data_IF_008695450475
#
_entry.id   IF_008695450475
#
_cell.length_a   1.000
_cell.length_b   1.000
_cell.length_c   1.000
_cell.angle_alpha   90.00
_cell.angle_beta   90.00
_cell.angle_gamma   90.00
#
_symmetry.space_group_name_H-M   'P 1'
#
loop_
_entity.id
_entity.type
_entity.pdbx_description
1 polymer ?
#
# COMPACT_ATOMS: atom_id res chain seq x y z
N UNK A 1 24.45 -2.64 8.35
CA UNK A 1 24.25 -2.07 7.32
C UNK A 1 22.99 -1.57 7.59
N UNK A 2 22.71 0.04 7.66
CA UNK A 2 21.86 0.70 7.55
C UNK A 2 21.14 0.79 6.24
N UNK A 3 20.31 0.15 5.83
CA UNK A 3 19.04 0.72 4.86
C UNK A 3 18.78 1.83 4.66
N UNK A 4 18.88 1.97 3.57
CA UNK A 4 18.45 3.55 3.04
C UNK A 4 17.29 3.85 3.13
N UNK A 5 17.23 4.93 4.37
CA UNK A 5 15.40 5.18 4.67
C UNK A 5 15.13 6.42 3.31
N UNK A 6 14.47 5.43 2.73
CA UNK A 6 13.74 6.52 1.54
C UNK A 6 12.11 7.36 2.24
N UNK A 7 12.63 8.68 2.51
CA UNK A 7 11.37 9.60 3.12
C UNK A 7 11.07 9.91 1.69
N UNK A 8 10.00 9.67 1.63
CA UNK A 8 9.02 10.94 0.09
C UNK A 8 9.08 12.74 0.84
N UNK A 9 8.28 12.79 1.47
CA UNK A 9 8.17 13.97 2.21
C UNK A 9 8.60 13.78 3.81
N UNK A 10 8.29 14.98 4.68
CA UNK A 10 8.49 14.83 6.23
C UNK A 10 7.78 13.45 6.45
N UNK A 11 6.67 13.71 6.56
CA UNK A 11 5.45 12.90 6.99
C UNK A 11 5.14 11.83 6.14
N UNK A 12 5.24 11.34 4.90
CA UNK A 12 5.37 10.47 3.93
C UNK A 12 6.72 9.38 4.05
N UNK A 13 6.42 8.01 4.63
CA UNK A 13 7.47 7.27 4.70
C UNK A 13 7.23 6.13 4.10
N UNK A 14 8.47 6.01 3.27
CA UNK A 14 8.35 4.18 2.39
C UNK A 14 8.78 2.93 3.20
N UNK A 15 7.64 2.42 3.55
CA UNK A 15 8.13 1.17 4.03
C UNK A 15 7.83 -0.31 3.74
N UNK A 16 8.00 -0.26 2.19
CA UNK A 16 7.88 -1.45 1.00
C UNK A 16 9.47 -2.52 1.53
N UNK A 17 9.27 -3.11 0.74
CA UNK A 17 10.48 -4.03 0.41
C UNK A 17 10.51 -4.00 -1.19
N UNK A 18 12.26 -4.59 -2.07
CA UNK A 18 12.94 -5.10 -2.30
C UNK A 18 13.00 -6.20 -2.25
N UNK A 19 12.54 -7.20 -3.46
CA UNK A 19 12.75 -8.53 -3.66
C UNK A 19 13.89 -8.71 -4.88
N UNK A 20 14.96 -9.27 -4.51
CA UNK A 20 16.65 -9.41 -5.79
C UNK A 20 15.92 -11.06 -6.11
N UNK A 21 15.43 -11.54 -5.28
CA UNK A 21 15.41 -13.28 -5.70
C UNK A 21 14.92 -13.45 -6.70
N UNK A 22 13.78 -12.53 -7.37
CA UNK A 22 12.78 -13.04 -8.50
C UNK A 22 13.71 -12.73 -9.48
N UNK A 23 13.05 -13.81 -10.78
CA UNK A 23 13.65 -13.76 -12.21
C UNK A 23 12.58 -13.24 -13.24
N UNK A 24 11.18 -13.98 -12.43
CA UNK A 24 10.21 -13.76 -13.69
C UNK A 24 9.42 -13.25 -12.37
N UNK A 25 8.62 -12.19 -12.74
CA UNK A 25 7.59 -11.52 -12.32
C UNK A 25 6.03 -11.59 -12.99
N UNK A 26 4.88 -12.55 -11.76
CA UNK A 26 4.05 -13.37 -12.56
C UNK A 26 4.15 -14.42 -13.47
N UNK A 27 5.35 -15.16 -13.47
CA UNK A 27 6.15 -16.07 -14.49
C UNK A 27 5.82 -15.45 -15.82
N UNK A 28 5.97 -14.40 -16.13
CA UNK A 28 5.58 -14.14 -17.66
C UNK A 28 6.75 -12.98 -17.86
N UNK A 29 7.32 -11.93 -16.82
CA UNK A 29 8.30 -10.73 -17.30
C UNK A 29 9.53 -11.33 -16.44
N UNK A 30 10.65 -11.36 -17.31
CA UNK A 30 11.72 -11.12 -16.42
C UNK A 30 12.09 -9.88 -15.93
N UNK A 31 13.01 -10.03 -14.58
CA UNK A 31 12.76 -8.67 -13.67
C UNK A 31 14.37 -8.86 -13.03
N UNK A 32 15.48 -8.67 -14.03
CA UNK A 32 16.51 -8.64 -13.46
C UNK A 32 17.61 -8.41 -12.51
N UNK A 33 16.72 -7.06 -11.90
CA UNK A 33 17.18 -5.72 -11.28
C UNK A 33 16.02 -6.27 -9.90
N UNK A 34 15.66 -7.32 -9.88
CA UNK A 34 14.22 -7.87 -9.24
C UNK A 34 13.31 -6.58 -8.99
N UNK A 35 12.45 -6.74 -7.78
CA UNK A 35 10.94 -6.33 -7.98
C UNK A 35 11.19 -5.79 -6.67
N UNK A 36 10.18 -4.27 -6.88
CA UNK A 36 9.85 -3.48 -5.25
C UNK A 36 8.30 -3.65 -5.39
N UNK A 37 8.11 -4.09 -3.77
CA UNK A 37 6.53 -4.21 -3.66
C UNK A 37 6.63 -2.47 -2.31
N UNK A 38 5.97 -1.76 -3.52
CA UNK A 38 6.05 -0.65 -2.48
C UNK A 38 4.43 -0.20 -1.63
N UNK A 39 4.90 0.13 -0.60
CA UNK A 39 3.81 0.91 0.46
C UNK A 39 4.18 1.69 1.19
N UNK A 40 3.59 2.41 1.68
CA UNK A 40 3.89 3.60 2.03
C UNK A 40 2.87 3.79 3.72
N UNK A 41 3.71 4.53 4.62
CA UNK A 41 3.21 5.21 5.73
C UNK A 41 2.61 6.87 6.14
N UNK A 42 1.56 7.16 5.90
CA UNK A 42 1.20 9.02 6.09
C UNK A 42 1.29 8.86 7.80
N UNK A 43 1.81 9.86 8.29
CA UNK A 43 2.15 10.10 9.90
C UNK A 43 1.35 11.31 9.92
N UNK A 44 0.12 11.61 10.72
CA UNK A 44 -0.35 12.78 10.75
C UNK A 44 -1.03 13.01 12.28
N UNK A 45 -2.19 13.51 12.26
CA UNK A 45 -3.19 13.00 13.50
C UNK A 45 -4.01 11.96 13.47
N UNK A 46 -4.34 11.70 12.02
CA UNK A 46 -4.33 9.70 11.95
C UNK A 46 -3.48 9.12 10.54
N UNK A 47 -3.25 8.23 11.02
CA UNK A 47 -2.23 7.72 10.20
C UNK A 47 -2.63 6.50 9.55
N UNK A 48 -2.07 6.83 7.90
CA UNK A 48 -2.41 5.70 7.02
C UNK A 48 -1.47 5.12 6.22
N UNK A 49 -1.55 3.44 6.26
CA UNK A 49 -1.01 2.64 5.77
C UNK A 49 -1.47 2.53 4.17
N UNK A 50 -0.85 2.98 3.19
CA UNK A 50 -0.97 2.84 1.87
C UNK A 50 -0.04 1.10 1.19
N UNK A 51 -1.25 0.62 0.82
CA UNK A 51 -1.10 -0.88 0.42
C UNK A 51 -0.56 -1.87 1.45
N UNK A 52 -0.37 -2.96 0.98
CA UNK A 52 0.90 -4.42 1.61
C UNK A 52 2.07 -4.48 0.43
N UNK A 53 2.36 -5.67 0.79
CA UNK A 53 3.52 -6.17 0.17
C UNK A 53 2.96 -7.49 -0.09
N UNK A 54 3.92 -8.17 -1.15
CA UNK A 54 4.30 -9.51 -1.16
C UNK A 54 4.03 -10.25 0.49
N UNK A 55 3.17 -11.84 -0.08
CA UNK A 55 2.91 -12.81 1.13
C UNK A 55 4.44 -13.09 1.84
N UNK A 56 5.34 -13.35 0.85
CA UNK A 56 6.61 -13.69 1.65
C UNK A 56 7.41 -12.50 2.57
N UNK A 57 7.10 -11.29 2.41
CA UNK A 57 7.91 -10.09 3.36
C UNK A 57 6.85 -9.71 3.93
N UNK A 58 5.72 -10.00 4.61
CA UNK A 58 5.35 -9.57 5.77
C UNK A 58 5.47 -9.17 6.87
N UNK A 59 6.49 -10.20 6.99
CA UNK A 59 7.43 -10.12 8.63
C UNK A 59 8.50 -8.17 8.23
N UNK A 60 9.08 -8.54 7.70
CA UNK A 60 10.13 -7.20 7.03
C UNK A 60 9.15 -6.13 7.09
N UNK A 61 8.31 -6.36 6.34
CA UNK A 61 7.20 -5.29 5.83
C UNK A 61 6.52 -4.27 7.59
N UNK A 62 6.19 -5.29 8.38
CA UNK A 62 5.30 -5.14 9.85
C UNK A 62 6.41 -4.29 10.25
N UNK A 63 7.53 -4.96 9.99
CA UNK A 63 8.87 -4.53 10.90
C UNK A 63 9.52 -2.96 10.34
N UNK A 64 9.23 -2.91 9.46
CA UNK A 64 9.71 -0.93 8.84
C UNK A 64 8.37 -0.80 8.99
N UNK A 65 7.17 -0.64 8.95
CA UNK A 65 5.72 -0.05 9.39
C UNK A 65 5.87 -0.15 11.34
N UNK A 66 6.28 -1.04 11.95
CA UNK A 66 6.54 -0.75 13.27
C UNK A 66 7.78 0.62 13.71
N UNK A 67 8.74 0.69 13.08
CA UNK A 67 10.00 1.18 13.40
C UNK A 67 9.50 2.81 12.40
N UNK A 68 8.99 3.10 12.03
CA UNK A 68 8.06 4.66 11.39
C UNK A 68 7.06 4.42 12.19
N UNK A 69 5.81 3.68 12.84
CA UNK A 69 5.29 4.22 13.97
C UNK A 69 5.71 4.76 15.09
N UNK A 70 6.99 4.26 15.86
CA UNK A 70 6.98 4.57 17.16
C UNK A 70 6.45 4.63 18.20
N UNK A 71 5.46 3.57 18.07
CA UNK A 71 4.41 3.49 19.38
C UNK A 71 3.19 3.54 18.64
N UNK A 72 3.25 4.48 17.74
CA UNK A 72 1.23 4.47 17.40
C UNK A 72 0.75 3.82 16.88
N UNK A 73 -0.42 3.24 16.62
CA UNK A 73 -1.02 2.85 15.57
C UNK A 73 -1.54 3.07 14.77
N UNK A 74 -1.58 2.51 13.61
CA UNK A 74 -2.33 2.81 12.45
C UNK A 74 -4.05 3.22 12.08
N UNK A 75 -5.03 4.06 11.69
CA UNK A 75 -5.97 4.35 11.68
C UNK A 75 -6.82 3.56 10.37
N UNK A 76 -5.70 3.70 9.45
CA UNK A 76 -6.30 3.29 7.78
C UNK A 76 -5.29 2.49 7.44
N UNK A 77 -5.92 1.22 6.53
CA UNK A 77 -5.29 0.63 5.63
C UNK A 77 -5.79 1.14 4.46
N UNK A 78 -5.26 1.60 3.46
CA UNK A 78 -5.87 2.08 1.98
C UNK A 78 -5.03 1.07 0.91
N UNK A 79 -6.27 0.25 0.66
CA UNK A 79 -6.10 -1.26 -0.36
C UNK A 79 -6.29 -0.57 -2.06
N UNK A 80 -5.58 -0.05 -2.56
CA UNK A 80 -5.71 0.49 -3.84
C UNK A 80 -5.48 -0.89 -5.20
N UNK A 81 -5.11 -1.56 -4.82
CA UNK A 81 -4.85 -3.02 -5.54
C UNK A 81 -5.31 -3.84 -4.93
N UNK A 82 -5.56 -5.25 -5.26
CA UNK A 82 -6.22 -6.53 -4.80
C UNK A 82 -5.28 -6.99 -5.40
N UNK A 83 -4.34 -7.39 -6.20
CA UNK A 83 -3.21 -8.16 -6.48
C UNK A 83 -2.20 -8.39 -5.40
N UNK A 84 -2.14 -10.12 -5.58
CA UNK A 84 -1.04 -10.24 -4.32
C UNK A 84 0.41 -9.40 -3.73
N UNK A 85 0.82 -8.83 -4.79
CA UNK A 85 1.64 -8.15 -4.32
C UNK A 85 1.36 -6.12 -3.52
N UNK A 86 0.41 -6.55 -3.77
CA UNK A 86 -0.31 -5.24 -2.83
C UNK A 86 -1.37 -5.68 -1.59
N UNK A 87 -1.70 -6.58 -1.86
CA UNK A 87 -2.96 -7.26 -0.48
C UNK A 87 -2.46 -8.42 -0.12
N UNK A 88 -1.73 -9.10 -0.05
CA UNK A 88 -0.96 -10.29 0.52
C UNK A 88 -1.16 -10.68 2.08
N UNK A 89 -0.46 -9.37 2.59
CA UNK A 89 -0.79 -9.53 3.84
C UNK A 89 -1.76 -8.32 4.56
N UNK A 90 -2.68 -8.41 4.23
CA UNK A 90 -3.81 -7.36 4.50
C UNK A 90 -4.66 -8.04 5.82
N UNK A 91 -4.83 -9.45 5.53
CA UNK A 91 -4.86 -10.39 6.82
C UNK A 91 -4.10 -10.13 8.14
N UNK A 92 -2.45 -9.60 7.76
CA UNK A 92 -2.12 -10.12 9.06
C UNK A 92 -1.66 -8.73 9.21
N UNK A 93 -2.00 -7.57 8.78
CA UNK A 93 -2.03 -6.06 9.54
C UNK A 93 -3.28 -5.97 10.04
N UNK A 94 -4.34 -6.11 9.68
CA UNK A 94 -6.01 -6.33 10.43
C UNK A 94 -5.93 -7.28 11.53
N UNK A 95 -5.15 -8.32 11.98
CA UNK A 95 -5.20 -9.47 12.59
C UNK A 95 -3.71 -8.52 13.70
N UNK A 96 -3.01 -7.81 13.61
CA UNK A 96 -2.08 -7.13 14.22
C UNK A 96 -2.55 -5.63 15.06
N UNK A 97 -3.59 -5.07 14.14
CA UNK A 97 -3.84 -3.80 14.44
C UNK A 97 -5.63 -4.10 14.26
N UNK A 98 -5.99 -4.37 15.25
CA UNK A 98 -7.57 -4.83 15.32
C UNK A 98 -8.62 -3.21 15.02
N UNK A 99 -7.87 -2.02 15.96
CA UNK A 99 -8.76 -0.85 15.99
C UNK A 99 -8.48 -0.38 13.71
N UNK A 100 -7.70 -0.74 13.23
CA UNK A 100 -7.93 -0.07 11.89
C UNK A 100 -8.66 -0.21 10.98
N UNK A 101 -8.56 0.34 10.20
CA UNK A 101 -10.32 0.39 9.48
C UNK A 101 -9.84 0.56 7.73
N UNK A 102 -10.01 -0.98 6.72
CA UNK A 102 -10.05 -0.80 5.60
C UNK A 102 -10.44 0.24 4.87
N UNK A 103 -9.73 0.76 4.04
CA UNK A 103 -10.34 1.91 3.36
C UNK A 103 -10.06 1.41 1.44
N UNK A 104 -11.28 1.04 0.85
CA UNK A 104 -10.75 0.50 -0.66
C UNK A 104 -11.92 0.78 -1.63
N UNK A 105 -12.25 0.27 -2.62
CA UNK A 105 -13.46 0.41 -3.46
C UNK A 105 -14.65 -1.02 -3.39
N UNK A 106 -15.36 -0.69 -3.81
CA UNK A 106 -16.44 -1.80 -3.56
C UNK A 106 -16.26 -3.12 -4.31
N UNK A 107 -15.54 -3.18 -5.73
CA UNK A 107 -15.00 -3.99 -5.80
C UNK A 107 -13.90 -4.60 -5.39
N UNK A 108 -13.09 -4.07 -4.64
CA UNK A 108 -11.99 -4.58 -3.78
C UNK A 108 -12.60 -5.03 -2.61
N UNK A 109 -13.44 -4.84 -2.21
CA UNK A 109 -13.89 -5.73 -0.75
C UNK A 109 -14.66 -7.15 -1.47
N UNK A 110 -15.38 -6.80 -2.78
CA UNK A 110 -15.99 -8.19 -2.99
C UNK A 110 -14.41 -9.46 -3.37
N UNK A 111 -13.57 -8.89 -4.10
CA UNK A 111 -12.17 -9.48 -4.75
C UNK A 111 -11.71 -10.07 -2.87
N UNK A 112 -11.62 -9.15 -1.80
CA UNK A 112 -10.91 -9.47 -0.38
C UNK A 112 -12.23 -10.58 0.45
N UNK A 113 -13.27 -10.47 0.06
CA UNK A 113 -14.21 -11.94 0.57
C UNK A 113 -13.89 -13.37 -0.46
N UNK A 114 -13.59 -12.86 -1.50
CA UNK A 114 -13.67 -14.17 -2.96
C UNK A 114 -11.92 -14.84 -2.39
N UNK A 115 -11.24 -14.05 -1.89
CA UNK A 115 -9.89 -14.24 -1.67
C UNK A 115 -9.45 -14.78 -0.49
N UNK A 116 -10.16 -13.95 1.00
CA UNK A 116 -10.00 -14.15 1.91
C UNK A 116 -10.76 -14.85 2.84
N UNK A 117 -12.20 -14.60 2.21
CA UNK A 117 -13.20 -15.17 2.52
C UNK A 117 -13.62 -14.08 3.97
N UNK A 118 -13.08 -12.77 4.03
CA UNK A 118 -13.88 -11.61 4.75
C UNK A 118 -13.43 -10.25 3.67
N UNK A 119 -14.75 -9.68 3.76
CA UNK A 119 -14.53 -8.12 3.46
C UNK A 119 -14.77 -7.40 4.44
N UNK A 120 -14.63 -7.05 5.97
CA UNK A 120 -14.30 -6.37 6.75
C UNK A 120 -15.24 -5.58 7.03
N UNK A 121 -16.43 -6.13 6.86
CA UNK A 121 -18.11 -5.26 6.99
C UNK A 121 -18.00 -4.43 8.54
N UNK A 122 -16.95 -4.49 9.53
CA UNK A 122 -17.27 -3.74 10.52
C UNK A 122 -16.34 -2.68 10.50
N UNK A 123 -15.35 -2.62 9.91
CA UNK A 123 -13.98 -2.34 10.23
C UNK A 123 -13.84 -1.49 8.29
N UNK A 124 -14.39 -1.39 8.41
CA UNK A 124 -14.01 -0.73 6.43
C UNK A 124 -14.84 0.41 6.01
N UNK A 125 -14.21 1.12 5.57
CA UNK A 125 -14.75 2.15 4.65
C UNK A 125 -14.68 2.62 3.25
N UNK A 126 -15.79 2.70 2.67
CA UNK A 126 -15.96 1.75 0.67
C UNK A 126 -15.60 3.17 0.39
N UNK A 127 -15.03 3.36 -0.50
CA UNK A 127 -14.77 4.64 -1.43
C UNK A 127 -15.04 4.93 -2.47
N UNK A 128 -15.22 5.91 -3.23
CA UNK A 128 -15.79 6.16 -4.92
C UNK A 128 -14.96 6.96 -5.56
N UNK A 129 -15.09 7.34 -6.52
CA UNK A 129 -14.42 8.92 -7.71
C UNK A 129 -14.82 9.53 -6.66
N UNK A 130 -13.80 10.49 -6.60
CA UNK A 130 -13.76 11.87 -5.56
C UNK A 130 -14.05 11.87 -4.58
N UNK A 131 -14.24 10.85 -3.46
CA UNK A 131 -14.21 10.86 -2.18
C UNK A 131 -12.89 11.18 -1.68
N UNK A 132 -13.00 12.27 -0.26
CA UNK A 132 -11.98 12.55 0.38
C UNK A 132 -11.94 12.07 1.85
N UNK A 133 -11.01 12.10 2.19
CA UNK A 133 -10.29 11.04 3.75
C UNK A 133 -9.56 12.19 4.10
N UNK A 134 -9.63 12.66 5.12
CA UNK A 134 -8.29 13.35 6.06
C UNK A 134 -8.35 12.84 6.83
N UNK A 135 -6.80 13.40 7.05
CA UNK A 135 -5.77 12.84 7.91
C UNK A 135 -5.39 13.61 9.57
N UNK A 136 -6.08 15.13 8.95
CA UNK A 136 -5.59 15.88 9.42
C UNK A 136 -5.04 17.24 9.23
N UNK A 137 -3.60 17.44 8.91
CA UNK A 137 -2.96 18.20 7.66
C UNK A 137 -2.85 17.69 6.36
N UNK A 138 -2.86 16.40 6.23
CA UNK A 138 -3.31 15.71 5.48
C UNK A 138 -4.63 15.14 4.28
N UNK A 139 -5.02 15.70 3.23
CA UNK A 139 -5.87 15.17 2.57
C UNK A 139 -5.90 14.64 1.48
N UNK A 140 -6.82 12.95 1.17
CA UNK A 140 -6.50 11.81 0.54
C UNK A 140 -7.89 12.38 0.00
N UNK A 141 -7.90 12.36 -1.60
CA UNK A 141 -8.69 12.45 -2.68
C UNK A 141 -8.76 10.91 -3.54
N UNK A 142 -9.70 9.99 -3.63
CA UNK A 142 -9.43 9.41 -4.06
C UNK A 142 -9.79 8.81 -5.75
N UNK A 143 -9.18 8.15 -6.67
CA UNK A 143 -9.35 8.63 -8.36
C UNK A 143 -9.51 7.32 -8.75
N UNK A 144 -10.67 6.79 -9.23
CA UNK A 144 -10.46 5.53 -9.71
C UNK A 144 -9.92 5.01 -11.28
N UNK A 145 -9.33 4.13 -11.42
CA UNK A 145 -8.51 3.52 -12.11
C UNK A 145 -8.90 2.45 -12.66
N UNK A 146 -10.55 2.16 -12.92
CA UNK A 146 -10.71 0.45 -13.29
C UNK A 146 -10.09 0.37 -14.38
N UNK A 147 -9.77 -0.77 -14.33
CA UNK A 147 -9.08 -1.94 -15.60
C UNK A 147 -7.83 -1.32 -16.02
N UNK A 148 -7.46 -0.47 -15.16
CA UNK A 148 -5.54 -0.09 -15.44
C UNK A 148 -5.04 -1.04 -14.38
N UNK A 149 -5.02 -2.34 -15.28
CA UNK A 149 -5.05 -3.45 -14.70
C UNK A 149 -5.57 -4.46 -14.36
N UNK A 150 -6.26 -3.82 -13.60
CA UNK A 150 -7.74 -4.77 -12.56
C UNK A 150 -8.40 -3.85 -12.71
N UNK A 151 -10.20 -4.46 -12.26
CA UNK A 151 -11.28 -3.75 -12.64
C UNK A 151 -11.75 -3.05 -11.08
N UNK A 152 -10.95 -3.38 -10.19
CA UNK A 152 -11.03 -2.28 -8.86
C UNK A 152 -9.88 -1.07 -8.56
N UNK A 153 -8.80 -1.15 -9.56
CA UNK A 153 -7.52 -0.12 -8.88
C UNK A 153 -8.19 1.35 -9.04
N UNK A 154 -7.63 1.84 -8.13
CA UNK A 154 -7.92 2.91 -7.59
C UNK A 154 -6.41 3.81 -7.13
N UNK A 155 -6.04 5.27 -7.31
CA UNK A 155 -4.92 6.31 -6.63
C UNK A 155 -5.27 6.66 -5.85
N UNK A 156 -4.22 7.25 -5.06
CA UNK A 156 -5.00 8.21 -3.96
C UNK A 156 -3.91 9.73 -4.17
N UNK A 157 -4.60 10.74 -4.46
CA UNK A 157 -4.24 12.05 -4.28
C UNK A 157 -3.94 12.66 -2.92
N UNK A 158 -2.64 12.60 -2.44
CA UNK A 158 -2.38 13.75 -1.18
C UNK A 158 -1.81 15.54 -1.64
N UNK A 159 -2.96 16.04 -1.55
CA UNK A 159 -3.27 16.99 -2.07
C UNK A 159 -2.43 18.45 -1.14
N UNK A 160 -2.15 17.93 0.01
CA UNK A 160 -0.73 18.71 0.87
C UNK A 160 0.54 18.54 0.69
N UNK A 161 0.88 17.64 0.46
CA UNK A 161 2.19 17.13 -0.17
C UNK A 161 2.20 17.22 -1.37
N UNK A 162 1.03 17.24 -2.42
CA UNK A 162 1.01 17.01 -3.89
C UNK A 162 1.78 15.84 -4.24
N UNK A 163 1.61 14.20 -3.74
CA UNK A 163 1.89 13.21 -3.58
C UNK A 163 0.78 12.47 -4.48
N UNK A 164 0.95 11.52 -5.46
CA UNK A 164 0.14 10.39 -6.05
C UNK A 164 0.46 9.29 -5.75
N UNK A 165 0.02 8.42 -5.08
CA UNK A 165 -0.07 6.88 -4.57
C UNK A 165 -0.79 6.17 -5.87
N UNK A 166 0.21 6.00 -6.86
CA UNK A 166 -0.31 5.14 -8.14
C UNK A 166 -0.94 3.57 -8.25
N UNK A 167 -0.56 2.91 -6.86
CA UNK A 167 -0.14 1.43 -6.89
C UNK A 167 0.91 1.19 -8.20
N UNK A 168 0.06 0.22 -9.07
CA UNK A 168 0.85 0.04 -10.26
C UNK A 168 0.51 0.40 -11.33
N UNK A 169 -0.19 1.73 -11.37
CA UNK A 169 -0.47 2.64 -12.75
C UNK A 169 0.66 3.25 -13.80
N UNK A 170 1.42 3.58 -12.49
CA UNK A 170 2.89 3.83 -13.33
C UNK A 170 3.95 3.31 -12.98
N UNK A 171 3.69 2.38 -13.12
CA UNK A 171 4.32 0.93 -12.15
C UNK A 171 6.16 0.64 -12.79
N UNK A 172 6.75 1.09 -12.05
CA UNK A 172 8.48 0.87 -12.54
C UNK A 172 9.08 -1.01 -11.70
N UNK A 173 9.60 -1.39 -12.57
CA UNK A 173 10.16 -2.67 -12.08
C UNK A 173 11.27 -2.32 -11.92
N UNK A 174 11.80 -3.27 -11.13
CA UNK A 174 13.16 -2.88 -10.35
C UNK A 174 13.20 -2.46 -9.07
N UNK A 175 14.38 -3.06 -8.06
CA UNK A 175 14.15 -2.36 -6.67
C UNK A 175 14.87 -1.00 -6.63
N UNK A 176 13.89 -0.30 -5.84
CA UNK A 176 14.39 0.94 -5.63
C UNK A 176 16.09 1.79 -4.88
N UNK A 177 16.24 0.46 -4.31
CA UNK A 177 18.11 0.77 -3.75
C UNK A 177 18.88 0.75 -4.72
N UNK A 178 18.53 0.18 -6.24
CA UNK A 178 19.61 0.40 -7.40
C UNK A 178 19.60 1.79 -7.81
N UNK A 179 20.45 2.34 -7.50
CA UNK A 179 20.43 4.12 -8.78
C UNK A 179 20.55 4.00 -9.92
N UNK A 180 19.59 4.85 -10.68
CA UNK A 180 19.83 5.18 -11.68
C UNK A 180 20.73 6.15 -12.34
N UNK A 181 21.70 5.66 -13.34
CA UNK A 181 22.55 6.04 -13.61
C UNK A 181 22.38 6.92 -14.70
#
# INVERSE_FOLDING_TARGET
>A
FGGIKMTVTEDIRYIGVNDHDIDLFEAQYTVPEGMSYNSYVILDEKVAVMDTVDGRFGGEWLGNLEKELSGRTPDYLVVQHMEPDHSANLANFMEKYPTATVVATAAAFNMMKNFFGKDYADRRMMVKEGDTLSLGKHELTFVMAPMVHWPEVMMTYDSTDKVLFSADGFGKFGAFDVEED
#
